data_IF_851603707833
#
_entry.id   IF_851603707833
#
_cell.length_a   1.000
_cell.length_b   1.000
_cell.length_c   1.000
_cell.angle_alpha   90.00
_cell.angle_beta   90.00
_cell.angle_gamma   90.00
#
_symmetry.space_group_name_H-M   'P 1'
#
loop_
_entity.id
_entity.type
_entity.pdbx_description
1 polymer ?
#
# COMPACT_ATOMS: atom_id res chain seq x y z
N UNK A 1 -1.90 -15.57 15.30
CA UNK A 1 -2.50 -16.61 14.49
C UNK A 1 -2.94 -16.88 12.78
N UNK A 2 -3.79 -16.06 12.20
CA UNK A 2 -3.78 -15.61 10.97
C UNK A 2 -2.80 -15.75 10.04
N UNK A 3 -1.23 -15.85 10.33
CA UNK A 3 -0.03 -15.30 9.51
C UNK A 3 0.19 -16.90 9.06
N UNK A 4 -0.35 -18.46 9.99
CA UNK A 4 0.12 -19.65 9.89
C UNK A 4 -1.24 -20.33 8.62
N UNK A 5 -2.74 -19.58 8.53
CA UNK A 5 -3.57 -19.83 8.01
C UNK A 5 -3.78 -19.40 6.35
N UNK A 6 -2.63 -18.49 6.02
CA UNK A 6 -2.40 -18.08 4.80
C UNK A 6 -1.18 -18.73 3.96
N UNK A 7 -0.50 -19.16 4.87
CA UNK A 7 1.11 -19.90 4.27
C UNK A 7 0.32 -21.67 4.36
N UNK A 8 -0.40 -22.21 4.98
CA UNK A 8 -1.22 -23.26 4.57
C UNK A 8 -1.94 -23.78 3.63
N UNK A 9 -3.01 -22.70 2.98
CA UNK A 9 -3.78 -22.88 2.12
C UNK A 9 -3.07 -22.89 0.25
N UNK A 10 -1.80 -21.99 0.54
CA UNK A 10 -0.53 -21.70 -0.50
C UNK A 10 0.43 -22.91 -1.10
N UNK A 11 0.52 -24.07 -0.49
CA UNK A 11 1.43 -24.79 -0.63
C UNK A 11 2.86 -24.15 -1.20
N UNK A 12 3.21 -22.85 -0.03
CA UNK A 12 4.49 -22.43 -0.41
C UNK A 12 5.78 -22.89 0.58
N UNK A 13 7.16 -23.12 -0.02
CA UNK A 13 8.18 -23.36 0.61
C UNK A 13 8.59 -22.31 1.78
N UNK A 14 8.93 -22.85 3.14
CA UNK A 14 8.79 -21.81 4.39
C UNK A 14 9.45 -20.41 4.06
N UNK A 15 8.25 -19.52 3.73
CA UNK A 15 9.18 -18.31 3.80
C UNK A 15 9.88 -18.12 4.80
N UNK A 16 11.17 -17.19 4.42
CA UNK A 16 12.15 -16.52 5.26
C UNK A 16 11.63 -15.36 6.35
N UNK A 17 12.02 -15.93 7.70
CA UNK A 17 11.57 -15.33 8.76
C UNK A 17 11.31 -13.85 8.88
N UNK A 18 9.67 -12.98 8.68
CA UNK A 18 9.67 -11.70 8.56
C UNK A 18 10.72 -10.91 9.01
N UNK A 19 12.13 -10.23 8.45
CA UNK A 19 12.39 -9.02 9.31
C UNK A 19 11.91 -8.05 9.57
N UNK A 20 12.12 -7.33 10.89
CA UNK A 20 11.26 -5.94 11.82
C UNK A 20 12.23 -4.95 11.23
N UNK A 21 12.06 -3.91 10.96
CA UNK A 21 12.50 -2.66 11.16
C UNK A 21 12.09 -1.92 11.83
N UNK A 22 12.59 -0.07 11.58
CA UNK A 22 11.87 0.99 12.59
C UNK A 22 12.06 2.19 11.14
N UNK A 23 11.40 2.45 10.50
CA UNK A 23 11.38 3.45 9.26
C UNK A 23 10.84 4.71 9.76
N UNK A 24 11.46 5.96 10.27
CA UNK A 24 11.01 7.78 10.95
C UNK A 24 9.80 7.30 12.05
N UNK A 25 10.09 6.27 12.70
CA UNK A 25 8.98 5.79 13.64
C UNK A 25 7.89 4.64 13.38
N UNK A 26 8.01 3.96 12.13
CA UNK A 26 7.14 3.16 11.92
C UNK A 26 7.68 1.82 12.23
N UNK A 27 6.59 0.94 12.68
CA UNK A 27 7.10 -0.47 12.93
C UNK A 27 7.08 -0.85 11.47
N UNK A 28 8.03 -1.61 10.93
CA UNK A 28 8.36 -2.13 9.62
C UNK A 28 8.45 -3.49 9.27
N UNK A 29 7.65 -4.66 8.94
CA UNK A 29 7.80 -5.69 8.95
C UNK A 29 7.32 -6.21 7.76
N UNK A 30 9.04 -6.71 6.86
CA UNK A 30 9.61 -7.24 5.66
C UNK A 30 9.09 -8.68 5.19
N UNK A 31 8.35 -9.30 4.34
CA UNK A 31 8.57 -10.64 3.78
C UNK A 31 9.13 -10.38 3.09
N UNK A 32 10.24 -10.77 2.43
CA UNK A 32 10.89 -10.75 1.19
C UNK A 32 11.06 -12.17 0.67
N UNK A 33 10.46 -12.44 -0.46
CA UNK A 33 10.07 -13.60 -1.13
C UNK A 33 11.18 -13.63 -2.55
N UNK A 34 11.92 -12.06 -2.55
CA UNK A 34 12.44 -12.36 -3.89
C UNK A 34 14.19 -11.83 -3.72
N UNK A 35 14.52 -13.14 -3.63
CA UNK A 35 16.41 -13.13 -3.61
C UNK A 35 17.21 -12.09 -4.42
N UNK A 36 16.69 -11.80 -5.30
CA UNK A 36 16.98 -10.85 -6.76
C UNK A 36 17.00 -9.35 -5.85
N UNK A 37 15.91 -8.94 -4.81
CA UNK A 37 15.76 -8.29 -3.74
C UNK A 37 16.17 -7.77 -2.65
N UNK A 38 17.13 -6.85 -2.66
CA UNK A 38 18.14 -6.29 -1.48
C UNK A 38 16.72 -5.98 -0.35
N UNK A 39 16.95 -6.59 0.54
CA UNK A 39 16.10 -5.71 1.83
C UNK A 39 16.13 -4.27 2.23
N UNK A 40 17.73 -3.81 2.35
CA UNK A 40 18.53 -2.88 2.70
C UNK A 40 17.46 -1.72 1.41
N UNK A 41 17.73 -2.02 -0.02
CA UNK A 41 17.16 -1.26 -0.97
C UNK A 41 15.54 -0.80 -0.79
N UNK A 42 14.83 -1.86 0.33
CA UNK A 42 13.33 -1.68 0.09
C UNK A 42 13.00 -0.99 0.91
N UNK A 43 13.69 -0.92 1.93
CA UNK A 43 13.59 -0.04 3.32
C UNK A 43 13.83 1.45 3.18
N UNK A 44 15.39 1.57 2.88
CA UNK A 44 15.55 2.50 2.32
C UNK A 44 14.67 3.31 0.85
N UNK A 45 13.97 2.55 -0.22
CA UNK A 45 13.02 3.23 -0.89
C UNK A 45 11.26 3.40 0.09
N UNK A 46 11.43 3.04 1.25
CA UNK A 46 10.10 3.41 1.62
C UNK A 46 10.51 4.70 2.52
N UNK A 47 11.68 4.86 3.40
CA UNK A 47 11.92 5.91 4.25
C UNK A 47 12.21 7.31 2.96
N UNK A 48 12.48 7.02 1.69
CA UNK A 48 11.96 7.98 0.63
C UNK A 48 11.00 8.59 0.42
N UNK A 49 10.33 7.34 0.54
CA UNK A 49 8.43 8.01 0.38
C UNK A 49 8.01 8.61 1.75
N UNK A 50 8.02 7.89 2.93
CA UNK A 50 7.37 8.48 4.03
C UNK A 50 8.32 9.94 4.19
N UNK A 51 9.35 10.22 3.33
CA UNK A 51 10.24 11.50 3.69
C UNK A 51 9.58 12.12 2.42
N UNK A 52 9.14 12.16 1.25
CA UNK A 52 8.02 12.78 0.41
C UNK A 52 6.57 13.09 1.10
N UNK A 53 5.70 12.46 1.74
CA UNK A 53 4.82 12.44 2.74
C UNK A 53 5.16 13.83 3.92
N UNK A 54 6.07 13.65 4.54
CA UNK A 54 6.23 14.10 5.60
C UNK A 54 6.78 15.95 4.81
N UNK A 55 6.98 16.05 3.81
CA UNK A 55 7.60 17.24 3.50
C UNK A 55 6.28 18.15 2.76
N UNK A 56 5.56 17.29 2.24
CA UNK A 56 4.48 17.94 1.24
C UNK A 56 3.07 17.80 1.69
N UNK A 57 3.05 16.63 2.77
CA UNK A 57 1.48 16.16 3.12
C UNK A 57 2.03 16.04 4.65
N UNK A 58 2.46 16.65 5.49
CA UNK A 58 2.42 16.78 7.10
C UNK A 58 1.67 16.03 7.78
N UNK A 59 0.01 16.19 7.31
CA UNK A 59 -1.16 16.28 7.96
C UNK A 59 -1.07 14.87 7.74
N UNK A 60 -0.89 14.56 6.29
CA UNK A 60 -1.54 12.64 6.17
C UNK A 60 -0.35 11.93 6.99
N UNK A 61 0.84 12.16 6.75
CA UNK A 61 1.84 11.41 7.97
C UNK A 61 1.39 11.18 9.34
N UNK A 62 0.87 12.50 9.99
CA UNK A 62 0.14 12.45 11.39
C UNK A 62 -0.81 11.18 11.33
N UNK A 63 -2.28 11.35 10.35
CA UNK A 63 -2.84 10.43 10.54
C UNK A 63 -2.42 9.04 9.93
N UNK A 64 -1.70 8.83 9.46
CA UNK A 64 -0.72 7.40 8.89
C UNK A 64 0.05 7.39 10.29
N UNK A 65 0.80 7.90 11.63
CA UNK A 65 1.18 7.72 12.72
C UNK A 65 -0.15 7.09 13.54
N UNK A 66 -1.24 8.10 14.06
CA UNK A 66 -2.10 7.62 14.62
C UNK A 66 -3.44 6.43 13.87
N UNK A 67 -3.41 6.20 12.69
CA UNK A 67 -4.16 5.40 12.41
C UNK A 67 -3.42 3.52 12.15
N UNK A 68 -2.48 3.85 11.96
CA UNK A 68 -1.35 2.33 11.74
C UNK A 68 -1.21 1.59 12.98
N UNK A 69 -0.75 0.70 12.63
CA UNK A 69 0.11 -0.02 13.87
C UNK A 69 1.58 -0.39 12.93
N UNK A 70 1.13 -0.86 11.77
CA UNK A 70 2.75 -1.14 11.09
C UNK A 70 3.02 -1.14 9.74
N UNK A 71 4.13 -0.56 8.73
CA UNK A 71 3.97 -1.74 7.51
C UNK A 71 4.40 -2.73 7.03
N UNK A 72 3.59 -3.30 6.27
CA UNK A 72 4.30 -4.82 5.87
C UNK A 72 4.51 -4.33 4.73
N UNK A 73 5.86 -5.45 4.26
CA UNK A 73 6.62 -5.34 2.91
C UNK A 73 6.68 -6.49 2.39
N UNK A 74 5.53 -7.09 1.36
CA UNK A 74 5.69 -8.31 1.22
C UNK A 74 5.00 -8.03 -0.88
N UNK A 75 4.94 -9.83 -1.31
CA UNK A 75 4.89 -9.39 -2.30
C UNK A 75 3.15 -9.77 -2.29
N UNK A 76 2.61 -9.22 -3.35
CA UNK A 76 0.97 -8.80 -3.10
C UNK A 76 0.08 -8.54 -4.63
N UNK A 77 -0.98 -8.53 -4.92
CA UNK A 77 -1.27 -8.72 -6.36
C UNK A 77 -1.57 -7.41 -6.82
N UNK A 78 -1.25 -6.17 -5.57
CA UNK A 78 -1.94 -4.69 -6.05
C UNK A 78 -0.71 -3.89 -5.41
N UNK A 79 -0.25 -2.52 -5.08
CA UNK A 79 0.72 -1.97 -5.20
C UNK A 79 0.62 -1.48 -4.00
N UNK A 80 -0.41 -1.58 -2.74
CA UNK A 80 -0.59 -1.54 -1.39
C UNK A 80 -2.06 -1.85 -0.99
N UNK A 81 -2.05 -2.26 -0.25
CA UNK A 81 -3.37 -2.36 0.57
C UNK A 81 -3.22 -1.73 2.28
N UNK A 82 -4.59 -1.89 2.54
CA UNK A 82 -5.03 -1.24 4.25
C UNK A 82 -5.61 -2.83 4.87
N UNK A 83 -4.99 -3.69 5.55
CA UNK A 83 -5.94 -4.03 6.58
C UNK A 83 -6.38 -3.72 7.63
N UNK A 84 -7.54 -3.67 7.90
CA UNK A 84 -8.17 -3.05 8.84
C UNK A 84 -7.93 -4.06 10.19
N UNK A 85 -7.65 -5.23 10.52
CA UNK A 85 -7.79 -5.94 11.55
C UNK A 85 -6.49 -5.76 12.38
N UNK A 86 -5.60 -5.77 11.42
CA UNK A 86 -3.86 -5.22 12.19
C UNK A 86 -3.39 -3.74 11.90
N UNK A 87 -4.57 -2.87 11.33
CA UNK A 87 -4.34 -1.73 10.79
C UNK A 87 -3.03 -1.53 10.43
N UNK A 88 -2.62 -2.66 9.13
CA UNK A 88 -1.80 -2.65 8.66
C UNK A 88 -1.20 -2.12 7.12
N UNK A 89 -0.91 -1.22 7.13
CA UNK A 89 -0.49 -0.93 5.15
C UNK A 89 0.25 -1.75 4.99
N UNK A 90 -0.15 -2.55 3.87
CA UNK A 90 0.78 -3.00 2.75
C UNK A 90 1.78 -1.66 1.89
N UNK A 91 2.88 -2.22 1.52
CA UNK A 91 3.49 -1.55 0.13
C UNK A 91 4.08 -2.98 -0.51
N UNK A 92 3.85 -2.94 -1.68
CA UNK A 92 4.41 -4.12 -2.45
C UNK A 92 5.55 -4.16 -2.64
N UNK A 93 6.30 -5.35 -2.29
CA UNK A 93 7.64 -5.58 -2.37
C UNK A 93 8.60 -5.21 -3.84
N UNK A 94 8.15 -5.76 -4.62
CA UNK A 94 8.46 -5.34 -6.30
C UNK A 94 8.46 -3.88 -6.91
N UNK A 95 7.15 -3.25 -6.45
CA UNK A 95 7.04 -2.27 -6.79
C UNK A 95 7.52 -0.83 -5.79
N UNK A 96 7.95 -1.10 -4.91
CA UNK A 96 9.19 -0.47 -3.67
C UNK A 96 10.25 -0.46 -4.27
N UNK A 97 10.73 -1.90 -4.96
CA UNK A 97 12.53 -1.97 -5.37
C UNK A 97 12.34 -0.87 -6.69
N UNK A 98 11.52 -0.85 -7.22
CA UNK A 98 11.64 -0.62 -8.69
C UNK A 98 12.08 0.90 -8.61
N UNK A 99 13.15 0.91 -9.90
CA UNK A 99 14.26 1.94 -9.96
C UNK A 99 14.15 3.02 -10.84
N UNK A 100 13.20 2.56 -12.21
CA UNK A 100 12.48 3.35 -13.16
C UNK A 100 11.55 4.28 -13.04
N UNK A 101 11.14 4.23 -11.70
CA UNK A 101 10.17 4.84 -10.80
C UNK A 101 10.80 6.37 -9.81
N UNK A 102 10.15 7.48 -9.92
CA UNK A 102 10.55 8.11 -8.66
C UNK A 102 10.03 7.50 -7.09
N UNK A 103 9.95 7.79 -6.25
CA UNK A 103 9.44 7.59 -4.70
C UNK A 103 7.84 8.23 -4.61
N UNK A 104 7.43 9.07 -5.90
CA UNK A 104 6.44 9.71 -5.90
C UNK A 104 4.70 8.99 -5.72
N UNK A 105 5.46 7.75 -6.95
CA UNK A 105 4.13 7.47 -7.12
C UNK A 105 4.00 5.58 -5.65
N UNK A 106 4.89 5.49 -5.11
CA UNK A 106 4.79 4.88 -4.01
C UNK A 106 4.39 5.60 -2.75
N UNK A 107 4.70 7.31 -2.37
CA UNK A 107 4.09 8.22 -1.90
C UNK A 107 3.07 8.31 -1.98
N UNK A 108 2.49 8.29 -3.02
CA UNK A 108 0.89 8.46 -3.63
C UNK A 108 0.12 6.84 -2.79
N UNK A 109 0.72 5.86 -3.29
CA UNK A 109 0.52 4.71 -2.67
C UNK A 109 -0.15 4.48 -1.36
N UNK A 110 0.90 5.43 -0.87
CA UNK A 110 1.10 4.98 0.84
C UNK A 110 -0.49 6.47 1.64
N UNK A 111 -0.09 7.42 0.61
CA UNK A 111 -1.30 7.82 1.01
C UNK A 111 -2.71 7.84 0.77
N UNK A 112 -2.86 6.87 -0.16
CA UNK A 112 -4.32 5.99 -0.50
C UNK A 112 -3.92 5.41 0.48
N UNK A 113 -3.54 4.24 0.71
CA UNK A 113 -3.89 3.43 1.75
C UNK A 113 -4.35 4.25 3.28
N UNK A 114 -3.48 5.13 3.73
CA UNK A 114 -3.81 5.87 4.80
C UNK A 114 -5.20 6.51 4.82
N UNK A 115 -5.90 6.86 3.70
CA UNK A 115 -7.18 7.41 3.65
C UNK A 115 -7.98 5.98 3.76
N UNK A 116 -7.75 4.78 3.76
CA UNK A 116 -8.76 3.17 4.39
C UNK A 116 -8.32 3.46 5.83
N UNK A 117 -7.17 3.87 6.59
CA UNK A 117 -6.82 3.55 7.80
C UNK A 117 -7.71 4.74 8.37
N UNK A 118 -7.75 5.80 7.62
CA UNK A 118 -8.71 7.09 8.34
C UNK A 118 -9.78 7.10 8.31
N UNK A 119 -10.42 6.45 7.06
CA UNK A 119 -11.85 6.20 6.87
C UNK A 119 -11.82 5.06 8.17
N UNK A 120 -11.75 4.13 8.01
CA UNK A 120 -11.95 2.67 9.25
C UNK A 120 -12.22 3.34 10.05
N UNK A 121 -11.00 4.15 10.82
CA UNK A 121 -10.73 4.86 12.28
C UNK A 121 -12.28 5.69 12.96
N UNK A 122 -12.34 6.43 11.45
CA UNK A 122 -13.56 6.79 11.66
C UNK A 122 -14.80 6.40 12.00
N UNK A 123 -15.43 5.24 11.23
CA UNK A 123 -16.20 4.72 10.93
C UNK A 123 -16.44 4.00 12.41
N UNK A 124 -15.41 3.86 13.16
CA UNK A 124 -15.22 2.59 14.52
C UNK A 124 -15.35 3.97 15.42
N UNK A 125 -15.01 4.76 15.49
CA UNK A 125 -15.18 6.03 15.99
C UNK A 125 -16.68 6.44 16.62
N UNK A 126 -17.43 6.39 15.26
CA UNK A 126 -18.68 6.80 15.01
C UNK A 126 -19.48 5.53 15.12
N UNK A 127 -19.41 4.63 15.26
CA UNK A 127 -19.69 2.88 15.44
C UNK A 127 -20.56 2.91 13.84
N UNK A 128 -20.27 3.25 12.75
CA UNK A 128 -20.45 3.08 11.41
C UNK A 128 -20.10 1.58 11.24
N UNK A 129 -20.52 0.93 10.74
CA UNK A 129 -20.28 -0.38 10.29
C UNK A 129 -19.60 -0.22 9.00
N UNK A 130 -18.98 -1.50 7.98
CA UNK A 130 -18.72 -1.40 6.60
C UNK A 130 -19.61 -1.90 5.65
N UNK A 131 -20.03 -1.19 4.97
CA UNK A 131 -20.90 -1.23 3.73
C UNK A 131 -20.41 -1.06 2.25
N UNK A 132 -19.90 -2.10 1.74
CA UNK A 132 -19.25 -2.39 0.39
C UNK A 132 -20.22 -1.42 -0.38
N UNK A 133 -21.62 -0.80 -0.61
CA UNK A 133 -21.86 -0.03 -1.20
C UNK A 133 -21.15 1.17 -1.18
N UNK A 134 -20.69 1.47 0.13
CA UNK A 134 -19.82 2.83 -0.22
C UNK A 134 -18.30 2.69 -0.62
N UNK A 135 -17.67 1.77 -1.05
CA UNK A 135 -16.75 1.58 -1.60
C UNK A 135 -16.19 2.86 -2.67
N UNK A 136 -16.57 2.63 -3.54
CA UNK A 136 -16.48 3.36 -4.58
C UNK A 136 -16.24 4.86 -4.90
N UNK A 137 -17.07 5.30 -3.18
CA UNK A 137 -17.19 6.87 -2.79
C UNK A 137 -15.68 6.78 -2.14
N UNK A 138 -15.44 5.67 -1.25
CA UNK A 138 -13.94 6.10 -0.66
C UNK A 138 -13.14 5.85 -0.92
N UNK A 139 -13.18 5.06 -2.84
CA UNK A 139 -11.84 4.92 -3.42
C UNK A 139 -11.59 6.38 -4.15
N UNK A 140 -12.43 7.16 -4.56
CA UNK A 140 -12.54 8.39 -5.12
C UNK A 140 -12.09 9.37 -4.22
N UNK A 141 -12.68 9.10 -2.69
CA UNK A 141 -11.74 9.88 -1.51
C UNK A 141 -10.25 10.02 -1.55
N UNK A 142 -9.86 8.06 -1.49
CA UNK A 142 -8.72 7.85 -1.83
C UNK A 142 -7.79 8.14 -2.91
N UNK A 143 -8.39 8.53 -4.05
CA UNK A 143 -7.89 9.27 -5.65
C UNK A 143 -7.68 10.75 -5.16
N UNK A 144 -8.67 11.34 -4.41
CA UNK A 144 -8.40 12.86 -4.57
C UNK A 144 -7.35 13.25 -3.53
N UNK A 145 -7.16 12.14 -2.49
CA UNK A 145 -6.25 12.27 -1.48
C UNK A 145 -4.26 12.29 -2.40
N UNK A 146 -4.24 10.85 -3.70
CA UNK A 146 -3.39 11.44 -4.23
C UNK A 146 -3.46 12.50 -4.95
N UNK A 147 -4.54 12.73 -5.39
CA UNK A 147 -4.42 14.15 -6.55
C UNK A 147 -3.65 15.31 -5.84
N UNK A 148 -4.42 15.47 -4.39
CA UNK A 148 -4.09 16.86 -3.76
C UNK A 148 -2.04 16.66 -3.18
N UNK A 149 -2.13 15.17 -2.84
CA UNK A 149 -0.40 14.64 -2.78
C UNK A 149 0.16 15.15 -3.89
N UNK A 150 -0.23 15.01 -4.96
CA UNK A 150 0.47 15.04 -6.50
C UNK A 150 0.35 16.54 -7.09
N UNK A 151 -0.17 17.39 -6.36
CA UNK A 151 -0.22 18.63 -6.61
C UNK A 151 0.84 19.31 -5.74
N UNK A 152 1.01 18.60 -4.26
CA UNK A 152 1.60 19.31 -3.78
C UNK A 152 3.05 19.29 -4.18
N UNK A 153 3.34 18.12 -4.42
CA UNK A 153 4.60 17.39 -5.30
C UNK A 153 5.35 18.55 -6.20
N UNK A 154 6.64 18.96 -6.13
CA UNK A 154 7.24 19.20 -7.58
C UNK A 154 6.95 18.73 -9.15
N UNK A 155 6.53 19.82 -9.98
CA UNK A 155 5.65 19.23 -11.06
C UNK A 155 6.19 17.75 -11.81
N UNK A 156 7.62 17.52 -11.40
CA UNK A 156 8.13 16.71 -12.22
C UNK A 156 8.40 15.54 -11.15
N UNK A 157 8.22 15.67 -10.34
CA UNK A 157 7.63 14.26 -9.33
C UNK A 157 6.46 14.10 -9.55
N UNK A 158 5.35 14.90 -9.29
CA UNK A 158 3.17 14.96 -9.04
C UNK A 158 2.93 14.62 -10.56
N UNK A 159 3.56 14.71 -11.35
CA UNK A 159 2.95 14.51 -12.93
C UNK A 159 2.59 13.07 -12.81
N UNK A 160 3.38 11.84 -12.65
CA UNK A 160 2.88 10.29 -12.81
C UNK A 160 1.68 10.22 -11.23
N UNK A 161 1.93 11.16 -10.54
CA UNK A 161 0.41 10.83 -9.43
C UNK A 161 -0.72 11.42 -9.75
N UNK A 162 -0.33 12.57 -10.56
CA UNK A 162 -1.58 13.45 -10.69
C UNK A 162 -2.44 12.63 -12.30
N UNK A 163 -1.61 12.07 -13.00
CA UNK A 163 -2.07 11.41 -14.46
C UNK A 163 -2.60 9.97 -13.82
N UNK A 164 -2.59 9.40 -12.76
CA UNK A 164 -2.83 8.44 -12.64
C UNK A 164 -3.96 8.40 -11.43
N UNK A 165 -4.10 9.35 -10.70
CA UNK A 165 -5.38 10.23 -10.02
C UNK A 165 -6.56 9.99 -10.57
N UNK A 166 -6.23 11.06 -11.72
CA UNK A 166 -7.24 11.51 -12.76
C UNK A 166 -7.81 10.63 -13.72
N UNK A 167 -7.36 9.66 -14.42
CA UNK A 167 -7.28 8.58 -14.89
C UNK A 167 -8.59 7.67 -14.01
N UNK A 168 -7.98 7.45 -13.07
CA UNK A 168 -9.37 6.55 -12.03
C UNK A 168 -10.34 7.53 -11.58
N UNK A 169 -10.26 8.52 -11.40
CA UNK A 169 -11.35 8.95 -10.86
C UNK A 169 -12.41 9.34 -12.03
N UNK A 170 -12.04 9.20 -13.26
CA UNK A 170 -12.70 9.73 -14.25
C UNK A 170 -13.24 7.98 -14.78
N UNK A 171 -12.95 7.35 -14.22
CA UNK A 171 -13.88 5.48 -14.21
C UNK A 171 -15.25 5.62 -13.53
N UNK A 172 -16.21 4.40 -13.93
CA UNK A 172 -16.99 4.36 -13.45
C UNK A 172 -17.26 3.64 -11.93
N UNK A 173 -18.58 3.95 -11.12
CA UNK A 173 -17.80 2.97 -10.08
C UNK A 173 -17.25 1.37 -10.01
N UNK A 174 -17.97 0.73 -10.69
CA UNK A 174 -17.57 -0.98 -10.86
C UNK A 174 -15.66 -0.34 -11.27
N UNK A 175 -15.35 0.33 -12.29
CA UNK A 175 -14.11 -0.15 -12.21
C UNK A 175 -13.13 0.89 -11.43
N UNK A 176 -13.27 1.99 -10.41
CA UNK A 176 -13.13 2.30 -9.34
C UNK A 176 -12.40 1.50 -8.20
N UNK A 177 -14.04 0.76 -8.04
CA UNK A 177 -13.63 -0.57 -7.01
C UNK A 177 -13.97 -1.94 -7.39
N UNK A 178 -13.31 -2.33 -8.05
CA UNK A 178 -13.50 -4.11 -8.81
C UNK A 178 -13.40 -4.81 -8.02
N UNK A 179 -14.48 -5.47 -7.67
CA UNK A 179 -14.43 -7.01 -7.30
C UNK A 179 -12.96 -7.80 -7.51
N UNK A 180 -12.05 -8.17 -6.98
CA UNK A 180 -10.86 -8.65 -6.93
C UNK A 180 -11.25 -10.56 -6.66
N UNK A 181 -10.95 -11.49 -7.17
CA UNK A 181 -10.56 -12.66 -6.90
C UNK A 181 -9.11 -12.85 -6.32
N UNK A 182 -9.01 -12.96 -4.93
CA UNK A 182 -7.68 -12.27 -4.29
C UNK A 182 -7.06 -13.79 -4.44
N UNK A 183 -7.67 -15.12 -4.50
CA UNK A 183 -7.13 -16.79 -4.47
C UNK A 183 -6.01 -16.59 -6.06
N UNK A 184 -7.49 -16.29 -7.30
CA UNK A 184 -6.99 -16.22 -8.32
C UNK A 184 -5.10 -15.04 -8.53
N UNK A 185 -5.52 -13.78 -8.20
CA UNK A 185 -4.31 -12.95 -7.90
C UNK A 185 -3.33 -13.47 -7.47
N UNK A 186 -3.37 -13.75 -6.10
CA UNK A 186 -2.27 -14.77 -5.48
C UNK A 186 -1.51 -15.75 -6.71
N UNK A 187 -2.57 -16.69 -7.24
CA UNK A 187 -2.31 -17.32 -8.26
C UNK A 187 -1.05 -17.22 -8.93
N UNK A 188 -1.20 -15.78 -9.41
CA UNK A 188 -1.09 -15.10 -10.32
C UNK A 188 0.95 -14.51 -10.25
N UNK A 189 0.78 -13.90 -8.76
CA UNK A 189 2.24 -13.60 -8.09
C UNK A 189 2.42 -14.66 -8.25
N UNK A 190 2.80 -15.59 -7.68
CA UNK A 190 3.24 -16.67 -7.64
C UNK A 190 3.80 -17.49 -8.49
N UNK A 191 3.15 -17.17 -9.80
CA UNK A 191 3.27 -17.84 -11.08
C UNK A 191 4.79 -17.37 -11.61
N UNK A 192 4.08 -15.59 -11.18
CA UNK A 192 5.51 -14.63 -12.22
C UNK A 192 6.82 -15.11 -11.12
N UNK A 193 6.51 -15.02 -10.09
CA UNK A 193 7.59 -15.19 -8.71
C UNK A 193 8.67 -16.59 -9.45
N UNK A 194 8.07 -17.86 -9.33
CA UNK A 194 8.56 -18.56 -10.01
C UNK A 194 9.39 -18.43 -11.21
N UNK A 195 9.05 -17.59 -12.02
CA UNK A 195 9.84 -17.48 -13.38
C UNK A 195 11.13 -16.52 -13.47
N UNK A 196 10.90 -15.46 -11.63
CA UNK A 196 11.96 -14.51 -11.97
C UNK A 196 12.92 -15.46 -10.28
N UNK A 197 13.11 -16.25 -10.16
CA UNK A 197 14.11 -17.22 -9.28
C UNK A 197 14.61 -17.83 -10.22
#
# INVERSE_FOLDING_TARGET
MLSKIISALLGRPAAPEPEVREVRGFRVVVENTRPDIATADVIARLDEALALIERHAPLRLRHLRRDLREFRVARFPCRGAFFPDGRACLTELTFLARRDITAAPVAASIVHEGMHARVHALREAFGSGDDPSQMPREERLCRRAELDFGQALPPALGAPVIERALATLEMEDLDVAPAVDWAEAARRVAEVDRGAQ
#
